data_IF_109040024847
#
_entry.id   IF_109040024847
#
_cell.length_a   1.000
_cell.length_b   1.000
_cell.length_c   1.000
_cell.angle_alpha   90.00
_cell.angle_beta   90.00
_cell.angle_gamma   90.00
#
_symmetry.space_group_name_H-M   'P 1'
#
loop_
_entity.id
_entity.type
_entity.pdbx_description
1 polymer ?
#
# COMPACT_ATOMS: atom_id res chain seq x y z
N UNK A 1 2.78 -9.79 -21.92
CA UNK A 1 3.55 -10.17 -21.32
C UNK A 1 3.63 -9.33 -19.75
N UNK A 2 3.00 -9.36 -18.84
CA UNK A 2 3.75 -8.49 -17.58
C UNK A 2 4.68 -9.60 -16.67
N UNK A 3 5.79 -9.30 -16.34
CA UNK A 3 6.50 -10.11 -15.26
C UNK A 3 6.11 -9.45 -14.02
N UNK A 4 5.14 -10.47 -13.38
CA UNK A 4 5.26 -10.18 -11.79
C UNK A 4 7.32 -10.41 -11.48
N UNK A 5 7.59 -9.17 -10.75
CA UNK A 5 9.14 -9.65 -10.38
C UNK A 5 8.49 -10.69 -9.15
N UNK A 6 8.25 -11.98 -9.53
CA UNK A 6 8.70 -13.22 -7.77
C UNK A 6 9.65 -12.40 -6.76
N UNK A 7 9.30 -11.46 -6.17
CA UNK A 7 10.26 -11.28 -4.84
C UNK A 7 9.96 -12.09 -4.11
N UNK A 8 11.48 -12.96 -3.40
CA UNK A 8 10.99 -14.10 -2.84
C UNK A 8 10.09 -14.17 -1.78
N UNK A 9 9.36 -12.71 -1.50
CA UNK A 9 8.39 -13.21 -0.32
C UNK A 9 7.19 -13.13 -0.65
N UNK A 10 6.61 -13.57 -2.24
CA UNK A 10 5.56 -13.19 -2.59
C UNK A 10 4.60 -12.46 -2.72
N UNK A 11 5.00 -11.19 -2.53
CA UNK A 11 4.66 -9.89 -2.52
C UNK A 11 4.55 -9.57 -4.42
N UNK A 12 2.90 -9.49 -4.79
CA UNK A 12 2.67 -8.93 -6.05
C UNK A 12 3.13 -7.46 -5.85
N UNK A 13 3.75 -7.26 -7.22
CA UNK A 13 5.07 -5.92 -7.35
C UNK A 13 3.75 -5.10 -7.81
N UNK A 14 2.61 -5.00 -8.34
CA UNK A 14 1.63 -3.95 -9.06
C UNK A 14 0.41 -4.56 -7.88
N UNK A 15 -0.73 -3.25 -7.44
CA UNK A 15 -2.24 -3.70 -7.28
C UNK A 15 -2.73 -2.44 -7.32
N UNK A 16 -4.02 -2.80 -7.71
CA UNK A 16 -5.00 -2.14 -8.28
C UNK A 16 -6.20 -1.79 -7.10
N UNK A 17 -5.89 -0.85 -6.67
CA UNK A 17 -6.93 0.12 -5.47
C UNK A 17 -7.72 1.48 -6.07
N UNK A 18 -9.30 1.34 -5.37
CA UNK A 18 -10.00 2.57 -5.95
C UNK A 18 -10.62 2.25 -5.00
N UNK A 19 -10.12 4.13 -4.28
CA UNK A 19 -10.86 4.59 -3.31
C UNK A 19 -11.89 5.38 -3.39
N UNK A 20 -13.51 4.99 -2.94
CA UNK A 20 -14.55 5.57 -3.30
C UNK A 20 -14.57 7.12 -2.52
N UNK A 21 -13.36 7.60 -1.41
CA UNK A 21 -13.25 8.62 -0.55
C UNK A 21 -11.88 8.87 -0.71
N UNK A 22 -11.49 10.29 -0.41
CA UNK A 22 -10.29 10.82 -0.06
C UNK A 22 -9.93 9.93 1.06
N UNK A 23 -8.40 9.28 0.77
CA UNK A 23 -8.10 8.75 1.76
C UNK A 23 -6.27 9.10 2.52
N UNK A 24 -6.37 9.34 3.40
CA UNK A 24 -5.01 10.24 4.27
C UNK A 24 -3.66 8.96 4.38
N UNK A 25 -2.50 8.66 3.85
CA UNK A 25 -1.70 7.54 4.52
C UNK A 25 -0.33 8.44 4.40
N UNK A 26 -0.10 7.90 5.88
CA UNK A 26 0.62 8.52 6.48
C UNK A 26 1.12 10.08 6.56
N UNK A 27 1.96 10.73 5.97
CA UNK A 27 1.59 12.22 5.63
C UNK A 27 0.84 12.71 3.73
N UNK A 28 0.82 11.82 3.31
CA UNK A 28 0.29 11.33 2.17
C UNK A 28 -1.22 11.77 1.89
N UNK A 29 -1.90 12.24 1.37
CA UNK A 29 -3.18 12.68 1.07
C UNK A 29 -3.58 11.87 -0.39
N UNK A 30 -4.60 11.28 -0.60
CA UNK A 30 -5.23 10.27 -1.54
C UNK A 30 -6.16 10.75 -2.09
N UNK A 31 -6.59 11.37 -3.22
CA UNK A 31 -8.31 11.73 -3.65
C UNK A 31 -9.02 10.48 -3.83
N UNK A 32 -9.87 10.71 -3.89
CA UNK A 32 -10.81 9.42 -4.61
C UNK A 32 -10.26 9.38 -5.76
N UNK A 33 -10.51 7.87 -6.19
CA UNK A 33 -9.70 7.23 -7.11
C UNK A 33 -9.35 6.04 -8.04
N UNK A 34 -8.96 5.44 -8.68
CA UNK A 34 -8.30 4.71 -9.26
C UNK A 34 -7.07 5.13 -9.00
N UNK A 35 -5.89 3.84 -8.35
CA UNK A 35 -4.75 4.09 -8.29
C UNK A 35 -4.09 2.66 -8.43
N UNK A 36 -3.19 2.94 -8.82
CA UNK A 36 -1.81 1.16 -9.42
C UNK A 36 -0.93 1.87 -8.20
N UNK A 37 -0.85 0.84 -7.10
CA UNK A 37 -0.12 0.94 -6.18
C UNK A 37 0.98 0.05 -6.55
N UNK A 38 2.60 0.41 -6.32
CA UNK A 38 3.77 -0.08 -7.04
C UNK A 38 4.19 -0.49 -5.58
N UNK A 39 5.36 -1.87 -5.29
CA UNK A 39 6.02 -1.53 -4.14
C UNK A 39 7.65 -1.41 -4.84
N UNK A 40 8.15 -0.48 -4.04
CA UNK A 40 10.02 -0.46 -4.22
C UNK A 40 10.15 -0.26 -3.03
N UNK A 41 11.41 -1.19 -3.33
CA UNK A 41 12.45 -1.18 -1.97
C UNK A 41 12.71 -0.16 -2.27
N UNK A 42 13.31 0.78 -1.40
CA UNK A 42 14.25 1.77 -1.54
C UNK A 42 15.79 2.21 -0.25
N UNK A 43 16.38 1.52 -0.61
CA UNK A 43 17.60 0.78 0.14
C UNK A 43 16.57 -0.36 1.32
N UNK A 44 16.74 -0.49 2.59
CA UNK A 44 16.23 -1.32 3.64
C UNK A 44 14.67 -0.49 3.76
N UNK A 45 14.05 0.80 3.89
CA UNK A 45 12.78 0.91 3.08
C UNK A 45 11.84 0.57 2.43
N UNK A 46 10.80 0.44 2.97
CA UNK A 46 9.46 -0.10 1.87
C UNK A 46 9.10 0.85 1.51
N UNK A 47 8.87 1.23 0.53
CA UNK A 47 8.07 2.36 -0.48
C UNK A 47 6.55 2.16 -1.20
N UNK A 48 5.76 2.41 -0.85
CA UNK A 48 4.48 1.90 -1.83
C UNK A 48 4.56 3.03 -2.50
N UNK A 49 4.26 3.31 -3.57
CA UNK A 49 4.28 4.03 -5.26
C UNK A 49 2.41 4.10 -5.23
N UNK A 50 1.98 4.93 -4.91
CA UNK A 50 0.06 4.87 -5.86
C UNK A 50 0.41 5.73 -6.80
N UNK A 51 0.39 5.47 -7.56
CA UNK A 51 0.22 6.06 -9.44
C UNK A 51 -1.32 5.80 -9.61
N UNK A 52 -1.96 7.62 -9.75
CA UNK A 52 -3.11 7.49 -10.06
C UNK A 52 -3.45 6.93 -11.82
N UNK A 53 -4.57 6.21 -11.92
CA UNK A 53 -4.61 5.80 -13.25
C UNK A 53 -5.16 6.80 -14.09
N UNK A 54 -5.74 7.43 -13.64
CA UNK A 54 -6.17 8.59 -14.53
C UNK A 54 -5.15 9.89 -14.55
N UNK A 55 -4.11 9.71 -15.22
CA UNK A 55 -3.20 11.60 -14.65
C UNK A 55 -1.70 10.74 -14.77
N UNK A 56 -0.79 11.98 -14.45
CA UNK A 56 0.78 11.31 -14.18
C UNK A 56 1.06 11.68 -12.57
N UNK A 57 -0.04 11.67 -11.62
CA UNK A 57 0.34 11.77 -10.20
C UNK A 57 0.12 10.36 -9.88
N UNK A 58 1.46 10.30 -9.16
CA UNK A 58 2.20 9.29 -7.85
C UNK A 58 2.31 10.13 -6.78
N UNK A 59 1.85 9.11 -6.08
CA UNK A 59 2.29 9.75 -4.45
C UNK A 59 3.22 8.16 -3.34
N UNK A 60 4.36 8.65 -3.35
CA UNK A 60 4.92 7.98 -2.65
C UNK A 60 5.12 7.92 -0.75
N UNK A 61 4.82 6.54 -0.66
CA UNK A 61 4.47 6.55 0.84
C UNK A 61 5.29 5.81 1.39
N UNK A 62 6.47 5.71 2.06
CA UNK A 62 7.21 4.69 3.08
C UNK A 62 6.24 4.22 4.04
N UNK A 63 6.65 2.84 4.28
CA UNK A 63 5.75 2.22 5.45
C UNK A 63 6.94 1.02 5.91
N UNK A 64 6.65 0.74 7.31
CA UNK A 64 7.89 0.04 7.79
C UNK A 64 7.18 -1.39 7.70
N UNK A 65 7.74 -2.30 7.33
CA UNK A 65 7.09 -3.70 7.16
C UNK A 65 7.87 -4.61 8.83
N UNK A 66 6.91 -5.11 9.06
CA UNK A 66 6.53 -5.56 10.48
C UNK A 66 6.19 -6.99 10.32
N UNK A 67 6.91 -8.13 10.51
CA UNK A 67 7.26 -9.57 10.04
C UNK A 67 5.91 -10.20 11.08
N UNK A 68 4.92 -10.80 10.11
CA UNK A 68 3.86 -11.77 10.68
C UNK A 68 4.27 -13.15 11.02
N UNK A 69 3.82 -13.27 12.27
CA UNK A 69 4.15 -15.11 12.76
C UNK A 69 3.35 -16.09 11.95
N UNK A 70 2.64 -15.23 10.82
CA UNK A 70 2.15 -16.31 9.55
C UNK A 70 2.22 -15.57 8.46
N UNK A 71 1.69 -16.08 7.02
CA UNK A 71 1.10 -15.44 5.49
C UNK A 71 -0.39 -15.10 5.80
N UNK A 72 -0.45 -13.80 5.50
CA UNK A 72 -1.42 -12.78 5.57
C UNK A 72 -2.36 -13.94 4.51
N UNK A 73 -3.56 -14.39 5.04
CA UNK A 73 -4.28 -15.07 4.48
C UNK A 73 -5.33 -14.58 3.49
N UNK A 74 -5.37 -12.92 3.47
CA UNK A 74 -5.95 -12.31 2.57
C UNK A 74 -5.70 -11.08 2.94
N UNK A 75 -5.99 -9.72 1.45
CA UNK A 75 -5.52 -8.63 1.34
C UNK A 75 -6.36 -7.71 2.09
N UNK A 76 -5.57 -7.04 3.51
CA UNK A 76 -6.37 -6.32 4.13
C UNK A 76 -6.02 -5.06 4.24
N UNK A 77 -6.81 -3.63 3.81
CA UNK A 77 -6.21 -2.60 4.44
C UNK A 77 -6.72 -1.97 5.80
N UNK A 78 -5.84 -1.52 6.85
CA UNK A 78 -7.09 -0.72 8.14
C UNK A 78 -6.29 0.50 8.06
N UNK A 79 -8.21 1.19 7.86
CA UNK A 79 -8.30 2.50 8.16
C UNK A 79 -8.40 2.89 9.22
N UNK A 80 -7.82 3.87 9.89
CA UNK A 80 -8.14 4.23 11.10
C UNK A 80 -9.17 5.61 10.56
N UNK A 81 -10.67 6.02 10.96
CA UNK A 81 -11.49 6.67 10.80
C UNK A 81 -10.86 8.40 12.21
N UNK A 82 -10.46 9.28 11.71
CA UNK A 82 -10.03 10.39 12.31
C UNK A 82 -11.07 11.33 12.36
N UNK A 83 -12.04 11.05 12.58
CA UNK A 83 -13.57 12.52 11.95
C UNK A 83 -13.90 12.03 10.76
N UNK A 84 -13.94 13.27 9.70
CA UNK A 84 -14.12 12.44 8.83
C UNK A 84 -13.15 12.33 8.09
N UNK A 85 -11.76 12.14 8.46
CA UNK A 85 -10.30 11.55 7.36
C UNK A 85 -10.59 10.01 7.37
N UNK A 86 -10.21 8.96 6.72
CA UNK A 86 -9.49 7.99 6.61
C UNK A 86 -8.43 8.06 6.55
N UNK A 87 -7.80 7.32 7.28
CA UNK A 87 -6.30 7.62 7.56
C UNK A 87 -5.88 6.18 7.64
N UNK A 88 -5.02 5.60 6.42
CA UNK A 88 -4.52 4.04 6.29
C UNK A 88 -3.21 3.78 7.88
N UNK A 89 -3.74 2.58 7.84
CA UNK A 89 -2.79 2.93 9.71
C UNK A 89 -1.95 1.53 8.94
N UNK A 90 -2.32 0.97 8.32
CA UNK A 90 -1.75 -0.70 7.86
C UNK A 90 -2.23 -1.30 6.83
N UNK A 91 -1.23 -1.92 6.30
CA UNK A 91 -2.00 -2.96 4.96
C UNK A 91 -1.20 -3.81 4.59
N UNK A 92 -2.13 -5.47 5.03
CA UNK A 92 -1.53 -6.36 4.57
C UNK A 92 -2.29 -7.42 3.03
N UNK A 93 -1.18 -7.48 2.43
CA UNK A 93 -1.34 -8.22 1.27
C UNK A 93 -1.24 -9.86 1.38
N UNK A 94 -2.28 -10.66 0.80
CA UNK A 94 -2.52 -11.73 0.66
C UNK A 94 -0.90 -12.51 -0.19
N UNK A 95 -0.55 -13.28 1.20
CA UNK A 95 0.49 -14.30 0.97
C UNK A 95 1.89 -13.47 1.40
N UNK A 96 1.67 -12.39 1.81
CA UNK A 96 3.10 -11.82 2.50
C UNK A 96 3.07 -11.89 3.98
N UNK A 97 3.97 -12.07 4.38
CA UNK A 97 5.12 -12.35 5.25
C UNK A 97 4.70 -11.32 6.49
N UNK A 98 4.58 -9.86 5.74
CA UNK A 98 4.65 -8.98 6.51
C UNK A 98 3.78 -8.03 6.16
N UNK A 99 3.26 -7.23 7.62
CA UNK A 99 2.16 -6.22 7.31
C UNK A 99 3.21 -4.96 6.92
N UNK A 100 2.42 -3.96 6.54
CA UNK A 100 2.91 -2.50 6.12
C UNK A 100 2.34 -1.90 6.56
N UNK A 101 3.27 -0.81 7.81
CA UNK A 101 2.62 -0.30 8.87
C UNK A 101 2.86 1.13 8.37
N UNK A 102 1.59 2.19 8.47
CA UNK A 102 2.30 3.40 8.04
C UNK A 102 1.87 4.27 9.43
N UNK A 103 3.82 4.86 10.06
CA UNK A 103 3.51 5.48 10.64
C UNK A 103 3.06 6.59 10.32
N UNK A 104 2.59 7.50 11.69
CA UNK A 104 1.73 8.95 11.15
C UNK A 104 3.10 10.06 11.07
#
# INVERSE_FOLDING_TARGET
>A
MAVAADNNLGIKEVNRVKFDTPVRIASVNLPAGEYVVRHTMQGDEHVMVFRRQIGNDEFKVKCTLVPLTQKAPQTQTVYEIAGNDRIVQEMVFRGDKAKHVFEK
#
